data_IF_482309348346
#
_entry.id   IF_482309348346
#
_cell.length_a   1.000
_cell.length_b   1.000
_cell.length_c   1.000
_cell.angle_alpha   90.00
_cell.angle_beta   90.00
_cell.angle_gamma   90.00
#
_symmetry.space_group_name_H-M   'P 1'
#
loop_
_entity.id
_entity.type
_entity.pdbx_description
1 polymer ?
#
# COMPACT_ATOMS: atom_id res chain seq x y z
N UNK A 1 8.15 0.56 -7.60
CA UNK A 1 7.03 1.05 -6.35
C UNK A 1 5.75 0.05 -5.93
N UNK A 2 5.78 0.11 -4.24
CA UNK A 2 5.31 -1.44 -4.13
C UNK A 2 3.54 -0.59 -4.35
N UNK A 3 2.70 -2.06 -4.18
CA UNK A 3 1.44 -1.83 -4.53
C UNK A 3 0.82 -2.87 -4.25
N UNK A 4 -0.37 -2.14 -3.06
CA UNK A 4 -1.12 -3.11 -1.62
C UNK A 4 -2.55 -4.00 -2.46
N UNK A 5 -2.80 -5.34 -2.23
CA UNK A 5 -4.20 -5.36 -3.19
C UNK A 5 -5.10 -6.45 -1.85
N UNK A 6 -5.98 -5.92 -1.60
CA UNK A 6 -6.55 -7.16 -0.56
C UNK A 6 -6.91 -8.47 -1.18
N UNK A 7 -6.60 -9.20 -0.49
CA UNK A 7 -6.47 -10.67 -0.66
C UNK A 7 -7.04 -11.79 0.08
N UNK A 8 -7.77 -12.51 0.02
CA UNK A 8 -8.65 -13.01 1.07
C UNK A 8 -7.24 -14.20 1.69
N UNK A 9 -6.17 -14.68 1.45
CA UNK A 9 -5.16 -15.62 1.18
C UNK A 9 -3.53 -14.66 1.69
N UNK A 10 -4.24 -13.25 1.54
CA UNK A 10 -3.18 -12.42 1.75
C UNK A 10 -2.26 -12.41 3.54
N UNK A 11 -1.12 -11.74 3.50
CA UNK A 11 -0.49 -11.44 4.72
C UNK A 11 -0.54 -10.15 5.26
N UNK A 12 -0.42 -10.17 6.65
CA UNK A 12 -0.08 -8.50 7.09
C UNK A 12 1.09 -7.87 6.53
N UNK A 13 0.95 -6.39 6.21
CA UNK A 13 2.45 -5.80 5.70
C UNK A 13 2.94 -4.82 6.36
N UNK A 14 3.65 -4.45 7.14
CA UNK A 14 4.19 -3.35 7.58
C UNK A 14 3.65 -1.84 6.80
N UNK A 15 3.05 -0.64 7.55
CA UNK A 15 2.62 0.11 7.20
C UNK A 15 3.22 1.77 8.31
N UNK A 16 2.75 3.00 7.60
CA UNK A 16 2.89 4.08 8.50
C UNK A 16 1.70 4.53 8.59
N UNK A 17 1.04 5.16 9.45
CA UNK A 17 -0.36 5.93 9.84
C UNK A 17 0.20 7.54 9.47
N UNK A 18 -0.08 8.17 9.24
CA UNK A 18 0.24 9.43 9.02
C UNK A 18 -1.07 10.99 9.20
N UNK A 19 -0.70 11.29 9.97
CA UNK A 19 -2.62 12.67 10.07
C UNK A 19 -2.27 13.57 8.74
N UNK A 20 -2.96 13.33 7.94
CA UNK A 20 -3.08 14.74 6.88
C UNK A 20 -4.64 15.26 6.93
N UNK A 21 -4.33 16.84 7.25
CA UNK A 21 -5.80 17.65 7.15
C UNK A 21 -5.90 17.23 6.02
N UNK A 22 -7.86 17.26 6.11
CA UNK A 22 -8.92 17.13 5.09
C UNK A 22 -8.73 18.13 4.24
N UNK A 23 -8.58 19.25 3.78
CA UNK A 23 -8.56 20.26 3.37
C UNK A 23 -7.46 19.79 2.12
N UNK A 24 -6.58 19.41 2.46
CA UNK A 24 -4.96 18.74 1.85
C UNK A 24 -5.28 17.21 1.12
N UNK A 25 -6.53 16.37 1.03
CA UNK A 25 -6.52 15.35 0.35
C UNK A 25 -6.95 15.68 -0.80
N UNK A 26 -7.52 16.79 -1.40
CA UNK A 26 -7.72 16.38 -3.07
C UNK A 26 -6.36 16.88 -3.56
N UNK A 27 -5.94 17.88 -2.83
CA UNK A 27 -4.17 17.90 -3.89
C UNK A 27 -3.42 16.85 -3.57
N UNK A 28 -3.39 15.93 -2.50
CA UNK A 28 -2.65 15.26 -2.12
C UNK A 28 -2.82 13.45 -3.19
N UNK A 29 -4.42 13.54 -3.51
CA UNK A 29 -4.69 12.33 -3.89
C UNK A 29 -4.32 12.88 -5.89
N UNK A 30 -4.25 14.25 -6.17
CA UNK A 30 -4.42 14.51 -7.29
C UNK A 30 -2.57 14.03 -7.46
N UNK A 31 -1.68 13.99 -6.79
CA UNK A 31 0.05 13.57 -7.02
C UNK A 31 -0.05 11.74 -7.11
N UNK A 32 -1.19 11.38 -6.81
CA UNK A 32 -1.05 9.62 -6.74
C UNK A 32 -1.23 9.02 -7.98
N UNK A 33 -0.04 8.97 -9.23
CA UNK A 33 0.08 8.31 -10.24
C UNK A 33 -1.42 6.61 -10.54
N UNK A 34 -1.60 6.58 -11.48
CA UNK A 34 -2.19 5.76 -11.95
C UNK A 34 -0.87 4.29 -11.70
N UNK A 35 -0.70 2.97 -11.34
CA UNK A 35 -2.17 2.25 -11.11
C UNK A 35 -2.57 2.32 -9.30
N UNK A 36 -2.00 3.64 -8.73
CA UNK A 36 -2.02 3.66 -6.99
C UNK A 36 -3.55 4.29 -7.11
N UNK A 37 -3.88 4.31 -5.69
CA UNK A 37 -5.11 5.17 -5.66
C UNK A 37 -4.89 4.88 -3.75
N UNK A 38 -6.57 5.32 -3.19
CA UNK A 38 -6.43 5.31 -1.63
C UNK A 38 -7.61 4.59 -1.45
N UNK A 39 -7.49 3.61 -0.59
CA UNK A 39 -8.62 3.03 0.03
C UNK A 39 -9.17 2.83 1.46
N UNK A 40 -10.09 2.11 2.16
CA UNK A 40 -9.71 1.76 3.57
C UNK A 40 -8.92 0.50 3.87
N UNK A 41 -7.96 0.53 4.53
CA UNK A 41 -7.23 -0.43 5.03
C UNK A 41 -7.60 -0.98 6.48
N UNK A 42 -7.20 -2.01 6.68
CA UNK A 42 -7.73 -2.96 7.52
C UNK A 42 -6.54 -2.84 9.12
N UNK A 43 -6.73 -2.43 9.83
CA UNK A 43 -4.97 -2.78 10.53
C UNK A 43 -5.16 -3.85 11.74
N UNK A 44 -3.81 -4.46 12.04
CA UNK A 44 -3.94 -5.39 13.23
C UNK A 44 -4.59 -4.87 14.67
N UNK A 45 -4.71 -3.48 14.71
CA UNK A 45 -5.48 -2.96 16.05
C UNK A 45 -6.70 -2.52 15.67
N UNK A 46 -7.27 -3.50 14.81
CA UNK A 46 -8.96 -3.18 14.03
C UNK A 46 -8.98 -2.01 13.13
N UNK A 47 -8.42 -0.58 13.63
CA UNK A 47 -8.32 0.31 13.02
C UNK A 47 -8.88 0.21 11.42
N UNK A 48 -9.64 1.19 10.52
CA UNK A 48 -9.31 1.21 9.12
C UNK A 48 -9.59 2.89 8.50
N UNK A 49 -8.15 3.40 8.68
CA UNK A 49 -7.92 4.34 7.88
C UNK A 49 -7.80 4.10 6.72
N UNK A 50 -7.22 5.62 5.82
CA UNK A 50 -7.22 5.53 4.22
C UNK A 50 -6.11 5.03 4.33
N UNK A 51 -5.68 4.26 3.24
CA UNK A 51 -4.29 4.16 2.88
C UNK A 51 -4.17 3.72 1.18
N UNK A 52 -2.74 3.38 0.68
CA UNK A 52 -2.63 3.06 -0.32
C UNK A 52 -3.11 1.86 -0.97
N UNK A 53 -4.07 1.59 -2.23
CA UNK A 53 -3.92 0.38 -2.66
C UNK A 53 -3.43 0.50 -4.00
N UNK A 54 -3.23 -0.41 -4.90
CA UNK A 54 -3.16 -0.85 -6.38
C UNK A 54 -4.51 -1.46 -6.91
N UNK A 55 -4.09 -1.11 -8.35
CA UNK A 55 -5.21 -1.92 -9.29
C UNK A 55 -5.37 -3.02 -9.23
N UNK A 56 -6.27 -4.23 -9.11
CA UNK A 56 -5.72 -5.43 -9.32
C UNK A 56 -5.25 -5.99 -10.61
N UNK A 57 -5.52 -5.01 -11.99
CA UNK A 57 -4.73 -5.22 -13.26
C UNK A 57 -3.33 -5.22 -13.09
N UNK A 58 -2.99 -4.54 -12.57
CA UNK A 58 -1.30 -3.86 -12.22
C UNK A 58 -0.70 -4.80 -11.45
N UNK A 59 -1.36 -5.72 -10.46
CA UNK A 59 -0.53 -6.99 -10.27
C UNK A 59 -0.50 -8.03 -11.45
N UNK A 60 -0.95 -8.18 -12.56
CA UNK A 60 -0.10 -9.21 -13.41
C UNK A 60 0.79 -8.72 -13.76
N UNK A 61 1.57 -9.69 -13.97
CA UNK A 61 3.64 -9.48 -13.91
C UNK A 61 4.34 -8.63 -13.28
N UNK A 62 3.33 -8.62 -12.06
CA UNK A 62 4.16 -7.72 -10.75
C UNK A 62 4.83 -9.29 -10.52
N UNK A 63 5.82 -8.96 -9.39
CA UNK A 63 6.66 -9.83 -8.64
C UNK A 63 5.86 -9.70 -7.07
N UNK A 64 5.59 -10.77 -6.46
CA UNK A 64 4.65 -11.17 -5.32
C UNK A 64 5.73 -10.91 -4.11
N UNK A 65 5.99 -10.14 -3.64
CA UNK A 65 6.68 -9.67 -2.48
C UNK A 65 5.84 -9.70 -0.90
N UNK A 66 4.84 -10.47 -0.99
CA UNK A 66 3.80 -10.20 0.36
C UNK A 66 4.90 -11.23 1.48
N UNK A 67 5.88 -12.24 1.41
CA UNK A 67 6.72 -13.28 2.13
C UNK A 67 7.39 -12.23 2.78
N UNK A 68 7.87 -10.69 2.64
CA UNK A 68 8.49 -10.48 2.77
C UNK A 68 8.00 -9.06 3.92
N UNK A 69 6.71 -8.93 4.15
CA UNK A 69 5.92 -8.34 4.83
C UNK A 69 6.64 -6.65 5.27
N UNK A 70 7.19 -6.16 5.08
CA UNK A 70 8.09 -4.71 4.58
C UNK A 70 8.59 -4.45 3.48
N UNK A 71 7.82 -3.36 2.85
CA UNK A 71 8.68 -2.60 1.59
C UNK A 71 10.15 -2.31 2.20
N UNK A 72 10.60 -1.70 3.28
CA UNK A 72 11.73 -1.33 3.42
C UNK A 72 13.13 -2.74 3.55
N UNK A 73 12.61 -4.19 3.32
CA UNK A 73 13.16 -5.47 3.25
C UNK A 73 13.18 -5.46 2.08
N UNK A 74 12.07 -5.49 1.14
CA UNK A 74 12.31 -5.57 -0.24
C UNK A 74 13.88 -5.02 -0.86
N UNK A 75 13.69 -3.75 -0.57
CA UNK A 75 14.66 -2.52 -0.89
C UNK A 75 16.39 -3.15 -0.22
N UNK A 76 16.41 -3.55 1.24
CA UNK A 76 17.88 -4.17 1.68
C UNK A 76 18.02 -5.22 0.73
N UNK A 77 16.36 -6.16 0.26
CA UNK A 77 17.84 -7.20 -0.63
C UNK A 77 17.85 -7.27 -1.91
N UNK A 78 16.71 -6.10 -2.69
CA UNK A 78 17.36 -5.81 -3.85
C UNK A 78 18.56 -5.27 -3.75
N UNK A 79 19.24 -4.25 -2.83
CA UNK A 79 20.29 -4.11 -2.90
C UNK A 79 21.45 -4.40 -2.69
N UNK A 80 21.73 -6.00 -2.69
CA UNK A 80 22.83 -7.06 -1.99
C UNK A 80 23.17 -7.74 -3.42
#
# INVERSE_FOLDING_TARGET
RPGLVRRRDGAAIAVEVWALPEAEVGSFLAGIPSPLGLGTLTLADGSSPKGFLCEAFATAGAEDVTHLGDWRRVLAEAAA
#
